data_IF_093037663595
#
_entry.id   IF_093037663595
#
_cell.length_a   1.000
_cell.length_b   1.000
_cell.length_c   1.000
_cell.angle_alpha   90.00
_cell.angle_beta   90.00
_cell.angle_gamma   90.00
#
_symmetry.space_group_name_H-M   'P 1'
#
loop_
_entity.id
_entity.type
_entity.pdbx_description
1 polymer ?
#
# COMPACT_ATOMS: atom_id res chain seq x y z
N UNK A 1 35.34 -42.17 -21.70
CA UNK A 1 36.33 -41.93 -22.36
C UNK A 1 35.66 -40.06 -21.89
N UNK A 2 37.07 -39.35 -21.69
CA UNK A 2 36.89 -37.93 -21.76
C UNK A 2 36.07 -37.19 -22.85
N UNK A 3 35.16 -37.41 -23.75
CA UNK A 3 34.14 -36.87 -24.43
C UNK A 3 33.00 -37.05 -23.63
N UNK A 4 32.81 -38.00 -23.30
CA UNK A 4 31.33 -38.29 -22.38
C UNK A 4 31.26 -37.62 -21.03
N UNK A 5 32.46 -37.16 -20.59
CA UNK A 5 32.17 -36.27 -18.98
C UNK A 5 32.12 -34.90 -20.13
N UNK A 6 33.12 -34.26 -21.25
CA UNK A 6 32.95 -33.05 -21.79
C UNK A 6 31.31 -33.22 -22.25
N UNK A 7 31.24 -33.78 -22.36
CA UNK A 7 29.28 -33.66 -22.97
C UNK A 7 28.21 -33.50 -22.09
N UNK A 8 28.32 -34.53 -20.72
CA UNK A 8 27.89 -34.29 -19.34
C UNK A 8 27.71 -32.87 -18.93
N UNK A 9 28.93 -32.10 -19.14
CA UNK A 9 29.28 -30.81 -18.07
C UNK A 9 28.43 -29.87 -19.34
N UNK A 10 28.39 -30.00 -20.61
CA UNK A 10 27.96 -29.03 -21.58
C UNK A 10 26.38 -28.92 -21.51
N UNK A 11 25.43 -30.22 -21.68
CA UNK A 11 24.58 -31.00 -21.34
C UNK A 11 23.91 -29.92 -19.84
N UNK A 12 24.48 -30.04 -18.76
CA UNK A 12 24.05 -29.30 -17.33
C UNK A 12 24.15 -27.90 -17.49
N UNK A 13 25.43 -27.39 -18.02
CA UNK A 13 25.58 -25.74 -18.11
C UNK A 13 24.27 -25.17 -19.27
N UNK A 14 24.33 -25.73 -20.57
CA UNK A 14 22.87 -25.46 -20.84
C UNK A 14 21.63 -25.65 -20.14
N UNK A 15 21.37 -26.93 -19.57
CA UNK A 15 19.97 -26.52 -18.58
C UNK A 15 20.57 -25.77 -17.82
N UNK A 16 21.36 -25.33 -17.31
CA UNK A 16 21.43 -24.37 -16.14
C UNK A 16 20.87 -22.54 -16.82
N UNK A 17 21.87 -22.53 -17.93
CA UNK A 17 21.51 -21.21 -18.81
C UNK A 17 19.83 -21.68 -19.16
N UNK A 18 19.28 -22.12 -19.61
CA UNK A 18 18.18 -22.91 -20.20
C UNK A 18 17.35 -22.19 -19.40
N UNK A 19 17.19 -22.61 -17.61
CA UNK A 19 16.47 -22.42 -16.68
C UNK A 19 16.61 -20.70 -16.09
N UNK A 20 18.16 -20.49 -15.73
CA UNK A 20 18.20 -19.02 -15.76
C UNK A 20 17.32 -17.75 -16.30
N UNK A 21 17.17 -18.17 -17.94
CA UNK A 21 16.52 -17.39 -19.17
C UNK A 21 15.13 -17.35 -18.84
N UNK A 22 14.72 -18.67 -18.58
CA UNK A 22 13.47 -19.15 -18.42
C UNK A 22 12.87 -18.42 -17.38
N UNK A 23 13.65 -17.74 -16.05
CA UNK A 23 13.29 -17.32 -14.69
C UNK A 23 13.10 -15.36 -15.04
N UNK A 24 14.20 -15.77 -15.93
CA UNK A 24 14.37 -14.02 -16.30
C UNK A 24 13.29 -13.22 -17.08
N UNK A 25 12.69 -14.32 -18.21
CA UNK A 25 11.56 -14.15 -18.68
C UNK A 25 10.53 -14.31 -18.13
N UNK A 26 10.10 -14.84 -17.26
CA UNK A 26 8.92 -15.08 -16.55
C UNK A 26 8.95 -13.82 -15.47
N UNK A 27 10.03 -13.76 -14.88
CA UNK A 27 9.98 -11.81 -14.15
C UNK A 27 9.79 -10.41 -15.07
N UNK A 28 9.98 -11.07 -16.27
CA UNK A 28 10.21 -9.88 -17.28
C UNK A 28 8.41 -9.65 -17.54
N UNK A 29 7.66 -10.79 -17.73
CA UNK A 29 6.45 -10.69 -18.35
C UNK A 29 5.70 -10.43 -17.16
N UNK A 30 6.17 -11.00 -15.92
CA UNK A 30 5.22 -9.98 -14.92
C UNK A 30 5.83 -9.10 -14.66
N UNK A 31 6.63 -8.65 -14.28
CA UNK A 31 6.81 -6.87 -14.75
C UNK A 31 6.07 -6.54 -15.85
N UNK A 32 6.00 -6.89 -16.60
CA UNK A 32 5.53 -5.98 -18.13
C UNK A 32 4.00 -5.89 -17.79
N UNK A 33 3.19 -7.24 -16.99
CA UNK A 33 1.60 -7.41 -16.95
C UNK A 33 1.56 -6.06 -16.26
N UNK A 34 2.06 -6.00 -14.52
CA UNK A 34 2.30 -5.06 -13.72
C UNK A 34 2.17 -4.05 -14.12
N UNK A 35 3.24 -3.39 -14.81
CA UNK A 35 3.13 -2.27 -15.64
C UNK A 35 1.99 -1.42 -16.42
N UNK A 36 1.59 -2.92 -16.96
CA UNK A 36 0.17 -2.52 -18.03
C UNK A 36 -1.23 -1.91 -17.25
N UNK A 37 -1.26 -3.42 -16.40
CA UNK A 37 -1.82 -3.43 -15.13
C UNK A 37 -1.73 -0.92 -14.14
N UNK A 38 -0.82 -0.84 -14.01
CA UNK A 38 -0.45 0.16 -13.50
C UNK A 38 -0.58 0.95 -14.42
N UNK A 39 -0.21 1.32 -15.85
CA UNK A 39 -0.67 2.13 -17.12
C UNK A 39 -2.32 2.64 -17.32
N UNK A 40 -3.09 1.14 -16.90
CA UNK A 40 -4.93 1.37 -17.60
C UNK A 40 -4.73 2.16 -16.21
N UNK A 41 -4.97 1.08 -14.90
CA UNK A 41 -5.73 2.02 -13.61
C UNK A 41 -5.46 3.65 -13.35
N UNK A 42 -4.10 4.06 -13.53
CA UNK A 42 -3.36 5.43 -13.30
C UNK A 42 -4.30 6.09 -14.53
N UNK A 43 -4.60 5.88 -15.73
CA UNK A 43 -5.52 6.40 -16.77
C UNK A 43 -6.49 6.36 -16.57
N UNK A 44 -7.24 5.60 -15.85
CA UNK A 44 -8.81 5.26 -15.81
C UNK A 44 -9.14 6.21 -14.40
N UNK A 45 -8.11 6.48 -13.28
CA UNK A 45 -8.39 7.26 -11.92
C UNK A 45 -7.91 8.52 -11.59
N UNK A 46 -7.19 9.00 -13.27
CA UNK A 46 -6.97 10.31 -13.53
C UNK A 46 -7.98 10.97 -14.35
N UNK A 47 -9.04 9.92 -15.23
CA UNK A 47 -9.77 10.23 -15.89
C UNK A 47 -11.43 10.66 -15.29
N UNK A 48 -11.66 9.91 -14.45
CA UNK A 48 -12.90 10.30 -13.31
C UNK A 48 -12.79 11.89 -12.90
N UNK A 49 -11.65 12.47 -12.00
CA UNK A 49 -11.96 13.76 -11.29
C UNK A 49 -11.70 14.55 -12.50
N UNK A 50 -11.46 14.20 -13.77
CA UNK A 50 -11.02 15.01 -15.38
C UNK A 50 -12.47 15.26 -16.15
N UNK A 51 -13.27 13.95 -15.86
CA UNK A 51 -14.74 14.04 -16.51
C UNK A 51 -15.08 14.92 -15.49
N UNK A 52 -15.25 14.58 -13.96
CA UNK A 52 -15.81 15.66 -13.31
C UNK A 52 -16.21 17.21 -13.52
N UNK A 53 -14.72 17.33 -13.48
CA UNK A 53 -13.89 18.76 -13.79
C UNK A 53 -14.80 19.28 -15.02
N UNK A 54 -14.73 18.61 -16.23
CA UNK A 54 -15.51 18.91 -17.02
C UNK A 54 -16.61 19.28 -17.43
N UNK A 55 -17.37 18.23 -16.67
CA UNK A 55 -18.89 18.04 -16.63
C UNK A 55 -19.27 19.12 -15.85
N UNK A 56 -19.08 19.95 -14.58
CA UNK A 56 -19.31 20.95 -13.86
C UNK A 56 -18.75 22.58 -14.57
N UNK A 57 -17.86 22.09 -14.96
CA UNK A 57 -17.52 23.39 -15.66
C UNK A 57 -18.57 23.78 -17.17
N UNK A 58 -18.63 22.69 -17.58
CA UNK A 58 -19.81 22.81 -18.89
C UNK A 58 -21.15 23.25 -18.13
N UNK A 59 -21.67 22.52 -17.40
CA UNK A 59 -23.00 22.98 -16.63
C UNK A 59 -22.80 24.66 -16.26
N UNK A 60 -21.72 24.96 -15.06
CA UNK A 60 -21.55 26.14 -15.07
C UNK A 60 -21.62 27.37 -16.19
N UNK A 61 -21.01 26.36 -16.94
CA UNK A 61 -20.57 27.65 -18.24
C UNK A 61 -22.42 28.27 -18.76
N UNK A 62 -23.00 27.07 -18.72
CA UNK A 62 -24.91 27.57 -19.10
C UNK A 62 -25.34 28.19 -18.01
N UNK A 63 -25.27 28.56 -16.98
CA UNK A 63 -25.62 29.38 -15.97
C UNK A 63 -24.78 30.94 -16.15
N UNK A 64 -26.17 32.00 -16.19
CA UNK A 64 -26.20 33.01 -16.38
C UNK A 64 -24.99 33.61 -15.09
N UNK A 65 -25.39 33.31 -13.56
CA UNK A 65 -24.88 33.59 -12.81
C UNK A 65 -23.95 33.01 -11.84
N UNK A 66 -23.44 33.10 -10.50
CA UNK A 66 -23.15 32.00 -9.34
C UNK A 66 -23.71 32.24 -8.09
N UNK A 67 -24.76 31.21 -8.54
CA UNK A 67 -25.65 31.71 -7.49
C UNK A 67 -25.33 29.84 -6.40
N UNK A 68 -26.26 29.74 -5.22
CA UNK A 68 -25.83 29.00 -4.37
C UNK A 68 -25.20 27.38 -5.63
N UNK A 69 -26.26 27.20 -6.47
CA UNK A 69 -25.79 25.85 -7.06
C UNK A 69 -24.41 25.95 -7.75
N UNK A 70 -24.06 27.28 -8.30
CA UNK A 70 -23.06 27.62 -9.01
C UNK A 70 -21.68 27.54 -8.21
N UNK A 71 -21.99 27.85 -6.58
CA UNK A 71 -20.85 27.94 -5.73
C UNK A 71 -20.91 26.11 -5.55
N UNK A 72 -22.01 25.53 -5.09
CA UNK A 72 -21.96 23.46 -5.50
C UNK A 72 -20.88 22.97 -6.63
N UNK A 73 -21.15 23.82 -8.07
CA UNK A 73 -20.35 23.03 -8.82
C UNK A 73 -19.07 23.76 -8.29
N UNK A 74 -18.44 24.76 -8.01
CA UNK A 74 -17.00 25.20 -8.29
C UNK A 74 -16.22 24.39 -6.95
N UNK A 75 -17.28 24.18 -6.32
CA UNK A 75 -16.61 23.15 -4.89
C UNK A 75 -16.77 21.62 -4.86
N UNK A 76 -17.56 21.07 -6.05
CA UNK A 76 -17.03 20.01 -7.20
C UNK A 76 -15.95 19.92 -7.95
N UNK A 77 -15.82 20.79 -8.47
CA UNK A 77 -14.66 21.20 -9.60
C UNK A 77 -13.50 21.45 -8.34
N UNK A 78 -12.75 22.34 -7.56
CA UNK A 78 -11.85 22.05 -6.21
C UNK A 78 -11.51 21.25 -5.80
N UNK A 79 -12.53 19.87 -5.33
CA UNK A 79 -12.43 19.17 -4.82
C UNK A 79 -11.75 17.74 -5.67
N UNK A 80 -12.08 17.70 -6.75
CA UNK A 80 -11.95 17.19 -7.90
C UNK A 80 -10.25 17.62 -8.26
N UNK A 81 -10.39 18.38 -8.60
CA UNK A 81 -8.60 18.82 -8.91
C UNK A 81 -8.31 18.62 -7.57
N UNK A 82 -8.02 19.14 -6.26
CA UNK A 82 -7.42 18.22 -5.20
C UNK A 82 -7.02 16.64 -5.34
N UNK A 83 -8.15 16.01 -5.39
CA UNK A 83 -7.95 14.95 -5.75
C UNK A 83 -6.96 14.16 -6.92
N UNK A 84 -7.28 14.81 -7.56
CA UNK A 84 -5.97 14.50 -8.87
C UNK A 84 -4.66 15.44 -8.66
N UNK A 85 -4.98 16.10 -7.91
CA UNK A 85 -3.24 16.80 -7.61
C UNK A 85 -2.62 15.46 -6.45
N UNK A 86 -3.60 15.01 -5.80
CA UNK A 86 -3.22 14.13 -4.78
C UNK A 86 -3.12 12.71 -4.98
N UNK A 87 -3.82 12.07 -6.32
CA UNK A 87 -3.78 10.60 -7.25
C UNK A 87 -2.61 11.09 -8.08
N UNK A 88 -1.95 12.10 -8.48
CA UNK A 88 -0.34 11.92 -8.95
C UNK A 88 1.10 12.41 -8.08
N UNK A 89 0.61 12.94 -6.99
CA UNK A 89 1.67 12.55 -5.81
C UNK A 89 1.46 11.04 -4.93
N UNK A 90 1.02 10.72 -5.50
CA UNK A 90 0.74 9.15 -4.90
C UNK A 90 1.82 8.46 -5.97
N UNK A 91 1.36 8.69 -7.18
CA UNK A 91 2.08 7.82 -8.03
C UNK A 91 3.79 8.38 -8.10
N UNK A 92 4.09 9.35 -8.33
CA UNK A 92 5.52 10.34 -8.49
C UNK A 92 6.23 9.42 -6.63
N UNK A 93 5.59 9.40 -6.22
CA UNK A 93 5.69 8.70 -4.31
C UNK A 93 6.26 7.01 -4.79
N UNK A 94 5.26 6.79 -4.96
CA UNK A 94 5.64 5.15 -5.52
C UNK A 94 7.04 4.71 -6.89
N UNK A 95 6.89 5.51 -7.44
CA UNK A 95 8.01 5.42 -8.54
C UNK A 95 9.04 5.84 -7.88
N UNK A 96 9.12 6.54 -6.83
CA UNK A 96 10.49 7.21 -6.28
C UNK A 96 10.64 6.38 -5.37
N UNK A 97 10.13 5.55 -4.67
CA UNK A 97 9.93 4.38 -3.46
C UNK A 97 10.67 3.25 -5.00
N UNK A 98 10.40 3.08 -6.17
CA UNK A 98 11.02 2.00 -6.83
C UNK A 98 12.72 2.19 -7.27
N UNK A 99 13.43 3.44 -6.76
CA UNK A 99 14.69 4.18 -7.69
C UNK A 99 15.59 3.97 -6.69
N UNK A 100 15.09 4.36 -5.61
CA UNK A 100 15.93 5.19 -4.26
C UNK A 100 16.61 4.06 -4.14
N UNK A 101 18.16 3.87 -3.91
CA UNK A 101 19.06 2.91 -2.93
C UNK A 101 18.36 2.96 -1.42
N UNK A 102 18.77 1.83 -1.07
CA UNK A 102 17.99 1.31 0.22
C UNK A 102 19.29 1.46 1.51
N UNK A 103 18.97 2.08 2.12
CA UNK A 103 19.91 2.55 3.10
C UNK A 103 19.49 1.62 4.68
N UNK A 104 20.10 0.90 5.05
CA UNK A 104 20.22 0.03 5.48
C UNK A 104 20.77 -0.02 7.28
N UNK A 105 20.10 0.28 8.00
CA UNK A 105 20.55 1.35 9.44
C UNK A 105 19.14 0.27 10.31
N UNK A 106 19.99 0.22 11.95
CA UNK A 106 19.25 -0.10 12.90
C UNK A 106 17.76 0.70 13.26
N UNK A 107 16.96 -0.08 13.32
CA UNK A 107 15.72 1.20 13.33
C UNK A 107 15.19 1.02 14.61
N UNK A 108 15.15 1.50 15.62
CA UNK A 108 14.56 1.09 16.60
C UNK A 108 12.89 1.87 16.70
N UNK A 109 12.16 0.37 16.82
CA UNK A 109 10.39 0.46 15.73
C UNK A 109 9.83 0.72 17.20
N UNK A 110 10.37 0.94 18.67
CA UNK A 110 9.68 1.71 19.40
C UNK A 110 9.40 3.29 19.61
N UNK A 111 10.68 3.85 19.04
CA UNK A 111 10.46 4.85 19.15
C UNK A 111 9.88 5.29 17.85
N UNK A 112 10.28 5.22 16.63
CA UNK A 112 9.21 4.65 15.33
C UNK A 112 8.21 5.14 15.71
N UNK A 113 7.50 3.79 16.08
CA UNK A 113 5.48 3.42 16.29
C UNK A 113 5.05 4.83 17.04
N UNK A 114 5.68 5.02 18.38
CA UNK A 114 5.33 6.07 19.20
C UNK A 114 5.17 7.48 18.45
N UNK A 115 6.04 7.81 17.65
CA UNK A 115 6.41 8.91 16.52
C UNK A 115 5.14 9.11 15.70
N UNK A 116 4.75 7.74 15.13
CA UNK A 116 3.77 7.45 13.79
C UNK A 116 2.60 7.57 14.63
N UNK A 117 2.15 7.22 15.67
CA UNK A 117 1.21 6.85 16.61
C UNK A 117 0.57 8.48 16.27
N UNK A 118 1.19 9.23 17.52
CA UNK A 118 1.10 10.51 17.36
C UNK A 118 0.64 11.67 16.15
N UNK A 119 1.25 11.44 15.36
CA UNK A 119 1.11 11.92 13.68
C UNK A 119 -0.31 11.32 13.56
N UNK A 120 -0.49 9.82 13.32
CA UNK A 120 -2.07 9.66 12.84
C UNK A 120 -2.85 10.00 13.71
N UNK A 121 -2.94 10.29 15.07
CA UNK A 121 -3.70 10.07 16.15
C UNK A 121 -4.33 11.88 15.69
N UNK A 122 -3.19 13.02 15.85
CA UNK A 122 -3.34 14.33 15.33
C UNK A 122 -4.23 14.39 13.96
N UNK A 123 -3.73 13.48 12.98
CA UNK A 123 -4.46 13.61 11.43
C UNK A 123 -5.27 13.08 11.33
N UNK A 124 -5.97 12.00 12.05
CA UNK A 124 -7.23 11.73 11.43
C UNK A 124 -7.96 12.07 13.03
N UNK A 125 -7.88 12.76 13.94
CA UNK A 125 -8.83 13.15 14.91
C UNK A 125 -9.31 11.93 16.41
N UNK A 126 -8.95 11.23 16.01
CA UNK A 126 -8.48 9.53 16.49
C UNK A 126 -8.61 9.41 17.89
N UNK A 127 -9.09 10.55 18.55
CA UNK A 127 -9.11 10.53 20.20
C UNK A 127 -9.73 9.52 21.18
N UNK A 128 -10.71 8.75 20.68
CA UNK A 128 -11.69 8.24 21.09
C UNK A 128 -10.77 6.67 20.42
N UNK A 129 -9.43 6.23 19.68
CA UNK A 129 -8.98 5.09 19.38
C UNK A 129 -8.09 4.61 20.53
N UNK A 130 -7.79 3.39 21.03
CA UNK A 130 -7.47 2.91 21.82
C UNK A 130 -6.21 2.44 20.75
N UNK A 131 -5.24 3.09 21.20
CA UNK A 131 -3.70 2.60 20.54
C UNK A 131 -2.58 1.91 21.15
N UNK A 132 -2.73 0.76 21.12
CA UNK A 132 -2.03 0.36 22.01
C UNK A 132 -0.73 -0.55 21.16
N UNK A 133 0.36 -0.45 21.51
CA UNK A 133 1.82 -1.07 21.54
C UNK A 133 2.40 -2.08 22.27
N UNK A 134 2.28 -3.39 22.12
CA UNK A 134 3.29 -4.38 22.52
C UNK A 134 4.36 -4.64 22.15
N UNK A 135 4.89 -5.80 22.50
CA UNK A 135 6.51 -5.73 22.30
C UNK A 135 6.78 -5.84 20.91
N UNK A 136 7.85 -4.85 20.52
CA UNK A 136 8.63 -4.84 19.45
C UNK A 136 10.12 -4.82 19.21
N UNK A 137 10.29 -5.76 17.94
CA UNK A 137 11.69 -6.22 18.32
C UNK A 137 12.51 -5.35 16.99
N UNK A 138 13.68 -4.62 16.95
CA UNK A 138 14.28 -4.08 16.72
C UNK A 138 14.85 -4.89 14.96
N UNK A 139 14.63 -4.23 13.79
CA UNK A 139 15.03 -4.31 12.34
C UNK A 139 16.21 -3.27 11.77
N UNK A 140 16.71 -4.23 10.78
CA UNK A 140 17.32 -3.17 10.08
C UNK A 140 16.73 -3.17 8.35
N UNK A 141 16.61 -1.89 8.12
CA UNK A 141 16.24 -1.64 6.69
C UNK A 141 16.68 0.12 6.87
N UNK A 142 15.82 0.58 5.53
CA UNK A 142 15.83 1.58 5.77
C UNK A 142 14.45 2.70 6.75
N UNK A 143 14.80 3.07 7.54
CA UNK A 143 13.80 3.84 8.67
C UNK A 143 13.30 4.44 7.96
N UNK A 144 13.29 5.58 6.79
CA UNK A 144 12.21 6.35 5.72
C UNK A 144 11.16 5.50 5.76
N UNK A 145 11.43 4.68 4.62
CA UNK A 145 10.43 3.32 3.74
C UNK A 145 9.44 2.34 5.27
N UNK A 146 10.62 2.62 5.98
CA UNK A 146 9.89 1.34 7.54
C UNK A 146 8.29 2.41 7.89
N UNK A 147 9.34 3.15 8.31
CA UNK A 147 7.93 4.71 9.23
C UNK A 147 7.02 4.65 7.55
N UNK A 148 7.08 4.60 6.00
CA UNK A 148 6.12 4.92 5.50
C UNK A 148 5.19 3.35 5.18
N UNK A 149 5.67 2.10 5.42
CA UNK A 149 4.86 1.03 6.07
C UNK A 149 4.07 1.36 6.93
N UNK A 150 4.74 1.46 8.08
CA UNK A 150 3.76 2.02 9.58
C UNK A 150 2.58 3.16 9.23
N UNK A 151 3.01 4.05 9.03
CA UNK A 151 1.73 5.28 8.58
C UNK A 151 0.97 4.77 7.95
N UNK A 152 1.07 3.91 6.66
CA UNK A 152 -0.08 3.63 5.78
C UNK A 152 -1.00 2.51 6.51
N UNK A 153 -0.48 1.50 7.26
CA UNK A 153 -0.97 0.27 7.97
C UNK A 153 -1.82 1.00 8.78
N UNK A 154 -1.36 1.94 10.10
CA UNK A 154 -1.73 2.28 11.13
C UNK A 154 -3.01 3.50 10.39
N UNK A 155 -2.56 4.32 9.97
CA UNK A 155 -4.08 4.94 9.28
C UNK A 155 -4.91 4.21 8.76
N UNK A 156 -4.57 3.00 8.08
CA UNK A 156 -5.49 2.38 7.70
C UNK A 156 -6.60 1.78 8.89
N UNK A 157 -5.51 1.29 10.10
CA UNK A 157 -6.36 0.24 10.75
C UNK A 157 -7.04 1.40 11.31
N UNK A 158 -6.78 2.94 12.16
CA UNK A 158 -7.84 3.81 12.42
C UNK A 158 -8.83 4.68 11.65
N UNK A 159 -8.74 4.53 10.04
CA UNK A 159 -9.46 4.79 9.28
C UNK A 159 -10.89 4.14 9.05
N UNK A 160 -10.08 2.45 9.14
CA UNK A 160 -11.66 1.72 9.23
C UNK A 160 -12.01 1.29 10.06
N UNK A 161 -11.35 1.74 11.19
CA UNK A 161 -12.37 1.54 12.74
C UNK A 161 -12.97 2.30 13.03
N UNK A 162 -13.12 3.80 12.31
CA UNK A 162 -13.19 4.71 13.00
C UNK A 162 -15.09 5.10 12.92
N UNK A 163 -15.86 3.97 12.31
CA UNK A 163 -17.41 3.36 12.78
C UNK A 163 -17.43 2.81 13.27
N UNK A 164 -16.85 1.87 14.63
CA UNK A 164 -17.19 1.57 16.09
C UNK A 164 -16.93 2.32 17.07
N UNK A 165 -17.99 1.91 18.20
CA UNK A 165 -17.29 2.42 18.93
C UNK A 165 -16.40 2.90 20.19
N UNK A 166 -15.70 1.70 20.22
CA UNK A 166 -14.27 1.40 20.87
C UNK A 166 -13.66 1.29 19.63
N UNK A 167 -12.92 2.00 18.93
CA UNK A 167 -11.88 1.55 17.71
C UNK A 167 -10.58 1.07 18.77
N UNK A 168 -10.02 0.41 18.41
CA UNK A 168 -8.86 -0.26 18.33
C UNK A 168 -7.76 -1.24 17.93
N UNK A 169 -6.82 -0.64 18.23
CA UNK A 169 -5.52 -0.83 17.30
C UNK A 169 -4.49 -1.48 18.53
N UNK A 170 -3.68 -2.77 17.98
CA UNK A 170 -3.09 -2.87 18.44
C UNK A 170 -1.49 -3.20 17.57
N UNK A 171 -0.39 -3.21 18.13
CA UNK A 171 0.88 -3.32 17.44
C UNK A 171 1.70 -3.89 17.84
N UNK A 172 2.25 -4.71 17.71
CA UNK A 172 3.05 -5.84 18.22
C UNK A 172 3.88 -7.01 16.95
N UNK A 173 5.37 -7.59 17.53
CA UNK A 173 6.33 -8.29 16.74
C UNK A 173 6.49 -9.26 17.44
N UNK A 174 6.67 -10.55 16.48
CA UNK A 174 7.74 -11.49 17.13
C UNK A 174 8.69 -12.07 16.06
N UNK A 175 9.27 -13.14 16.95
CA UNK A 175 10.83 -13.64 15.95
C UNK A 175 10.02 -14.80 15.08
N UNK A 176 9.80 -15.46 14.14
CA UNK A 176 9.75 -16.59 13.19
C UNK A 176 10.57 -16.54 12.10
N UNK A 177 10.76 -18.21 12.25
CA UNK A 177 11.68 -18.70 11.39
C UNK A 177 12.89 -17.73 10.92
N UNK A 178 13.44 -17.11 11.28
CA UNK A 178 14.00 -16.06 11.15
C UNK A 178 14.04 -14.67 10.37
N UNK A 179 12.70 -14.16 10.64
CA UNK A 179 11.93 -13.40 10.28
C UNK A 179 11.37 -12.56 11.84
N UNK A 180 11.23 -11.52 11.22
CA UNK A 180 10.63 -10.24 12.51
C UNK A 180 9.57 -9.75 11.98
N UNK A 181 8.36 -10.59 12.41
CA UNK A 181 6.75 -10.17 11.67
C UNK A 181 6.15 -9.31 12.82
N UNK A 182 5.68 -8.33 12.19
CA UNK A 182 4.98 -7.49 12.91
C UNK A 182 3.26 -7.80 12.59
N UNK A 183 2.58 -7.57 13.16
CA UNK A 183 1.37 -7.53 12.85
C UNK A 183 0.05 -6.49 13.80
N UNK A 184 -0.34 -5.92 12.99
CA UNK A 184 -1.42 -4.28 13.25
C UNK A 184 -2.39 -4.89 12.80
N UNK A 185 -2.95 -4.53 14.40
CA UNK A 185 -4.95 -5.39 14.10
C UNK A 185 -5.41 -4.28 14.79
N UNK A 186 -6.83 -4.75 13.69
CA UNK A 186 -7.80 -3.68 14.51
C UNK A 186 -9.00 -4.23 14.54
N UNK A 187 -10.00 -4.01 15.49
CA UNK A 187 -11.22 -4.39 15.10
C UNK A 187 -12.43 -3.70 14.47
N UNK A 188 -11.42 -3.42 13.33
CA UNK A 188 -12.68 -2.10 12.52
C UNK A 188 -13.79 -3.48 11.77
N UNK A 189 -14.27 -2.76 10.53
CA UNK A 189 -15.28 -2.84 9.47
C UNK A 189 -15.25 -4.77 8.86
N UNK A 190 -13.08 -4.93 8.91
CA UNK A 190 -13.05 -6.19 8.45
C UNK A 190 -13.07 -6.40 6.91
N UNK A 191 -12.13 -7.11 6.24
CA UNK A 191 -12.39 -6.96 4.79
C UNK A 191 -12.91 -8.46 4.27
N UNK A 192 -13.87 -8.75 3.52
CA UNK A 192 -14.09 -9.95 2.51
C UNK A 192 -13.77 -10.42 2.01
N UNK A 193 -12.80 -11.99 2.13
CA UNK A 193 -11.80 -12.79 1.64
C UNK A 193 -12.01 -12.80 0.02
N UNK A 194 -13.09 -12.80 -0.71
CA UNK A 194 -12.69 -12.01 -1.87
C UNK A 194 -12.21 -11.09 -2.97
N UNK A 195 -11.60 -10.65 -1.41
CA UNK A 195 -10.48 -9.47 -2.01
C UNK A 195 -9.55 -9.67 -1.57
N UNK A 196 -9.15 -10.93 -0.95
CA UNK A 196 -7.77 -11.16 -0.97
C UNK A 196 -6.98 -10.81 -0.99
N UNK A 197 -6.73 -11.30 -2.72
CA UNK A 197 -5.49 -11.03 -3.79
C UNK A 197 -5.40 -9.64 -4.29
N UNK A 198 -6.46 -8.71 -4.21
CA UNK A 198 -6.78 -7.50 -4.24
C UNK A 198 -6.35 -6.37 -3.47
N UNK A 199 -6.45 -6.69 -2.69
CA UNK A 199 -6.20 -5.20 -1.36
C UNK A 199 -4.83 -4.59 -1.68
N UNK A 200 -3.77 -4.98 -2.44
CA UNK A 200 -2.70 -4.53 -2.69
C UNK A 200 -2.27 -4.49 -3.98
N UNK A 201 -3.12 -4.63 -4.75
CA UNK A 201 -3.43 -3.81 -6.03
C UNK A 201 -3.65 -2.23 -6.19
N UNK A 202 -2.85 -1.59 -6.85
CA UNK A 202 -2.93 -0.27 -6.90
C UNK A 202 -4.35 0.51 -7.47
N UNK A 203 -4.81 1.47 -6.49
CA UNK A 203 -6.17 1.93 -6.90
C UNK A 203 -7.65 1.22 -6.59
N UNK A 204 -7.28 -0.15 -5.87
CA UNK A 204 -8.05 -0.68 -5.83
C UNK A 204 -9.10 -0.56 -3.49
N UNK A 205 -10.17 -0.12 -4.07
CA UNK A 205 -11.30 0.29 -2.87
C UNK A 205 -12.23 -1.14 -2.79
N UNK A 206 -12.79 -1.56 -1.60
CA UNK A 206 -13.97 -2.40 -1.31
C UNK A 206 -14.82 -1.43 -1.31
N UNK A 207 -15.77 -2.25 -1.98
CA UNK A 207 -17.12 -1.47 -2.61
C UNK A 207 -17.85 -1.13 -1.68
N UNK A 208 -17.52 -2.12 -0.06
CA UNK A 208 -18.34 -1.69 1.18
C UNK A 208 -17.49 -0.01 2.01
N UNK A 209 -16.65 0.16 1.24
CA UNK A 209 -15.77 1.70 2.06
C UNK A 209 -16.00 2.94 1.16
N UNK A 210 -17.23 2.88 0.60
CA UNK A 210 -17.17 4.29 -0.64
C UNK A 210 -17.54 5.50 0.56
N UNK A 211 -18.02 5.56 1.97
CA UNK A 211 -17.77 6.61 2.18
C UNK A 211 -16.69 6.85 2.83
N UNK A 212 -15.69 5.98 3.06
CA UNK A 212 -14.41 6.37 3.34
C UNK A 212 -13.72 6.87 2.60
N UNK A 213 -13.11 7.91 3.01
CA UNK A 213 -12.03 8.79 1.95
C UNK A 213 -10.53 7.59 2.23
N UNK A 214 -10.23 8.14 0.65
CA UNK A 214 -8.75 6.92 0.21
C UNK A 214 -8.49 6.92 -0.94
N UNK A 215 -7.37 6.50 -1.36
CA UNK A 215 -6.85 6.44 -2.58
C UNK A 215 -6.53 4.82 -3.15
N UNK A 216 -6.50 4.21 -2.38
CA UNK A 216 -6.38 2.73 -2.54
C UNK A 216 -4.66 2.24 -2.87
N UNK A 217 -3.97 3.09 -2.91
CA UNK A 217 -2.43 3.26 -2.90
C UNK A 217 -1.82 2.98 -1.91
N UNK A 218 -1.84 3.50 -0.58
CA UNK A 218 -1.07 2.73 0.86
C UNK A 218 -0.46 1.58 0.64
N UNK A 219 -1.50 0.43 0.47
CA UNK A 219 -1.09 -1.30 0.63
C UNK A 219 -0.35 -1.21 -0.43
N UNK A 220 -0.47 -0.66 -2.10
CA UNK A 220 0.56 -1.01 -3.10
C UNK A 220 2.11 -0.14 -2.45
N UNK A 221 1.98 0.52 -1.87
CA UNK A 221 3.48 1.07 -1.18
C UNK A 221 3.78 0.58 -0.62
N UNK A 222 3.20 -0.34 0.98
CA UNK A 222 3.27 -1.37 2.10
C UNK A 222 4.00 -2.20 1.07
N UNK A 223 3.25 -3.09 0.30
CA UNK A 223 3.96 -4.24 -0.16
C UNK A 223 5.18 -4.12 -1.34
N UNK A 224 5.38 -3.21 -2.15
CA UNK A 224 6.44 -2.44 -2.59
C UNK A 224 7.31 -2.23 -1.49
N UNK A 225 7.67 -1.57 -0.38
CA UNK A 225 8.71 -1.11 0.15
C UNK A 225 8.95 -2.75 1.04
N UNK A 226 7.95 -3.46 1.48
CA UNK A 226 8.31 -4.57 2.19
C UNK A 226 8.92 -5.59 1.31
N UNK A 227 8.49 -5.92 0.17
CA UNK A 227 9.48 -6.57 -0.95
C UNK A 227 10.81 -6.20 -0.84
N UNK A 228 11.05 -4.71 -1.18
CA UNK A 228 12.32 -4.33 -1.32
C UNK A 228 13.72 -3.98 -0.41
N UNK A 229 12.72 -4.50 1.13
CA UNK A 229 13.33 -5.41 1.82
C UNK A 229 13.65 -6.68 1.99
N UNK A 230 13.24 -7.71 0.93
CA UNK A 230 13.33 -8.67 0.70
C UNK A 230 12.07 -9.49 1.78
N UNK A 231 11.47 -8.78 2.55
CA UNK A 231 10.43 -9.52 3.18
C UNK A 231 8.68 -10.15 2.77
N UNK A 232 7.74 -10.26 3.27
CA UNK A 232 6.86 -10.28 2.77
C UNK A 232 5.53 -9.45 3.83
N UNK A 233 3.90 -8.83 2.90
CA UNK A 233 3.23 -8.52 3.54
C UNK A 233 1.83 -9.25 3.15
N UNK A 234 1.15 -9.66 3.75
CA UNK A 234 -0.29 -10.50 4.32
C UNK A 234 -1.28 -10.06 5.11
N UNK A 235 -2.86 -10.07 4.91
CA UNK A 235 -3.59 -10.16 6.47
C UNK A 235 -4.33 -11.53 6.61
N UNK A 236 -5.31 -11.17 7.42
CA UNK A 236 -6.26 -12.11 7.95
C UNK A 236 -7.26 -11.12 8.44
N UNK A 237 -8.40 -11.75 7.96
CA UNK A 237 -9.46 -10.26 8.34
C UNK A 237 -10.91 -11.38 8.16
N UNK A 238 -11.83 -10.61 8.87
CA UNK A 238 -13.12 -11.26 8.99
C UNK A 238 -13.89 -10.05 9.23
N UNK A 239 -15.41 -9.67 8.13
CA UNK A 239 -16.17 -9.01 8.08
C UNK A 239 -16.79 -8.81 9.26
N UNK A 240 -16.73 -7.36 10.02
CA UNK A 240 -17.20 -7.39 11.25
C UNK A 240 -16.30 -7.48 12.44
N UNK A 241 -15.22 -7.96 12.13
CA UNK A 241 -14.44 -8.69 13.46
C UNK A 241 -13.05 -7.99 13.26
N UNK A 242 -12.78 -6.66 12.67
CA UNK A 242 -11.68 -6.42 11.96
C UNK A 242 -10.47 -7.05 11.37
N UNK A 243 -9.58 -6.67 11.27
CA UNK A 243 -8.29 -7.45 10.21
C UNK A 243 -7.16 -6.95 11.13
N UNK A 244 -6.05 -7.77 10.45
CA UNK A 244 -4.76 -8.11 10.80
C UNK A 244 -3.69 -7.85 9.80
N UNK A 245 -3.37 -6.77 9.56
CA UNK A 245 -1.88 -7.16 8.94
C UNK A 245 -0.95 -7.59 9.34
N UNK A 246 -0.36 -8.11 8.72
CA UNK A 246 1.24 -8.60 8.69
C UNK A 246 2.07 -8.40 7.79
N UNK A 247 3.69 -8.06 8.02
CA UNK A 247 4.66 -7.76 7.51
C UNK A 247 5.95 -8.48 7.71
N UNK A 248 6.52 -8.98 7.33
CA UNK A 248 7.90 -9.38 7.82
C UNK A 248 8.99 -9.15 7.15
N UNK A 249 10.07 -8.82 7.87
CA UNK A 249 11.29 -8.00 7.42
C UNK A 249 12.37 -9.72 8.01
N UNK A 250 13.24 -10.07 6.83
CA UNK A 250 14.79 -10.58 7.22
C UNK A 250 15.58 -10.19 8.10
N UNK A 251 15.71 -11.13 9.27
CA UNK A 251 17.54 -10.76 10.61
C UNK A 251 18.32 -11.20 9.58
N UNK A 252 18.87 -9.87 8.97
CA UNK A 252 19.91 -9.31 8.34
C UNK A 252 20.83 -8.22 9.24
#
# INVERSE_FOLDING_TARGET
SSVLRIREIIITYINKKANEIRLLNEKLHAAYEELDTFSYTISHDLRTPLTSIKTYAELMQRNKSIDENGKKMLDRILNSADKMNFLIKEILNLARVGRLEIIFETVDMQLLLKDIIIEVRAAFKADNAELIIGQLVDIKGDKTMIAQVFTNLISNAVKYSSMVEKPKIEISSYIDGGETIYAVKDNGMGIDNRYYDRVFELFKRMDNVKEIEGTGVGLAIVKRIVERHNGRVWFESKLNSGSTFFVAFKNR
#
